data_IF_380942324637
#
_entry.id   IF_380942324637
#
_cell.length_a   1.000
_cell.length_b   1.000
_cell.length_c   1.000
_cell.angle_alpha   90.00
_cell.angle_beta   90.00
_cell.angle_gamma   90.00
#
_symmetry.space_group_name_H-M   'P 1'
#
loop_
_entity.id
_entity.type
_entity.pdbx_description
1 polymer ?
#
# COMPACT_ATOMS: atom_id res chain seq x y z
N UNK A 1 27.06 -2.33 -9.77
CA UNK A 1 25.96 -2.80 -9.56
C UNK A 1 25.26 -1.34 -8.65
N UNK A 2 24.22 -0.83 -9.73
CA UNK A 2 23.50 0.55 -9.36
C UNK A 2 22.59 -0.15 -7.55
N UNK A 3 23.14 0.55 -6.64
CA UNK A 3 22.64 0.79 -5.54
C UNK A 3 21.06 1.76 -5.35
N UNK A 4 20.53 0.84 -5.64
CA UNK A 4 18.78 1.26 -5.91
C UNK A 4 19.04 1.31 -4.43
N UNK A 5 18.44 2.41 -3.64
CA UNK A 5 18.33 2.87 -2.37
C UNK A 5 17.10 1.91 -2.03
N UNK A 6 16.91 1.36 -1.08
CA UNK A 6 16.11 1.48 -0.93
C UNK A 6 15.42 2.23 0.21
N UNK A 7 14.02 2.69 -0.59
CA UNK A 7 13.43 3.97 0.47
C UNK A 7 12.46 3.22 1.18
N UNK A 8 13.08 3.97 2.62
CA UNK A 8 12.20 4.00 3.86
C UNK A 8 11.21 4.53 3.74
N UNK A 9 9.76 4.14 3.99
CA UNK A 9 9.23 4.91 4.41
C UNK A 9 9.41 6.20 5.34
N UNK A 10 8.85 7.63 4.50
CA UNK A 10 9.30 8.47 5.44
C UNK A 10 7.61 8.50 6.08
N UNK A 11 7.98 8.68 7.38
CA UNK A 11 7.31 9.25 8.41
C UNK A 11 6.02 10.50 7.99
N UNK A 12 5.20 10.30 7.13
CA UNK A 12 4.25 11.54 6.72
C UNK A 12 3.97 12.28 8.36
N UNK A 13 4.48 12.10 9.81
CA UNK A 13 3.80 12.26 10.85
C UNK A 13 4.66 14.01 11.03
N UNK A 14 4.63 14.72 10.30
CA UNK A 14 4.88 15.92 10.51
C UNK A 14 3.16 16.64 11.19
N UNK A 15 3.10 16.98 12.44
CA UNK A 15 1.87 17.54 12.23
C UNK A 15 1.80 18.06 11.48
N UNK A 16 0.69 17.85 10.18
CA UNK A 16 0.49 19.02 9.69
C UNK A 16 -0.96 19.63 10.29
N UNK A 17 -0.82 20.76 11.17
CA UNK A 17 -2.14 21.27 11.14
C UNK A 17 -2.39 21.47 9.51
N UNK A 18 -3.53 22.18 8.81
CA UNK A 18 -4.19 22.02 8.00
C UNK A 18 -4.19 23.64 7.45
N UNK A 19 -2.87 24.16 7.36
CA UNK A 19 -3.13 24.99 6.66
C UNK A 19 -3.54 24.91 5.13
N UNK A 20 -5.21 25.35 5.35
CA UNK A 20 -5.89 25.51 4.15
C UNK A 20 -5.16 26.73 3.39
N UNK A 21 -4.31 26.23 2.14
CA UNK A 21 -4.68 26.94 0.99
C UNK A 21 -5.72 26.95 0.17
N UNK A 22 -7.19 27.85 0.67
CA UNK A 22 -7.93 27.88 -0.26
C UNK A 22 -7.59 28.26 -1.83
N UNK A 23 -7.66 27.21 -2.43
CA UNK A 23 -7.71 27.84 -4.24
C UNK A 23 -8.68 28.76 -4.65
N UNK A 24 -8.50 29.68 -4.94
CA UNK A 24 -9.68 30.36 -5.29
C UNK A 24 -11.14 29.63 -5.62
N UNK A 25 -12.03 29.32 -6.05
CA UNK A 25 -12.84 28.63 -7.11
C UNK A 25 -12.49 29.23 -8.44
N UNK A 26 -12.81 28.28 -8.83
CA UNK A 26 -12.77 28.61 -10.51
C UNK A 26 -13.96 28.81 -10.81
N UNK A 27 -14.46 30.73 -10.90
CA UNK A 27 -15.69 30.68 -11.79
C UNK A 27 -15.34 30.23 -13.20
N UNK A 28 -16.18 29.05 -13.72
CA UNK A 28 -17.23 28.59 -14.92
C UNK A 28 -17.91 27.68 -15.08
N UNK A 29 -19.47 28.01 -15.01
CA UNK A 29 -20.52 26.75 -15.46
C UNK A 29 -19.80 25.99 -16.27
N UNK A 30 -20.48 24.76 -16.12
CA UNK A 30 -20.39 23.51 -16.86
C UNK A 30 -20.76 22.50 -16.04
N UNK A 31 -21.89 22.07 -15.91
CA UNK A 31 -23.02 21.23 -15.91
C UNK A 31 -22.09 19.56 -16.17
N UNK A 32 -21.36 18.92 -15.49
CA UNK A 32 -21.05 17.72 -15.72
C UNK A 32 -22.09 16.78 -15.49
N UNK A 33 -22.13 15.70 -16.54
CA UNK A 33 -23.39 14.88 -16.89
C UNK A 33 -23.80 13.58 -15.83
N UNK A 34 -24.52 14.53 -14.67
CA UNK A 34 -24.76 13.45 -13.16
C UNK A 34 -24.97 11.84 -13.93
N UNK A 35 -24.35 11.14 -13.53
CA UNK A 35 -24.02 9.55 -13.94
C UNK A 35 -25.40 9.14 -13.60
N UNK A 36 -25.82 8.04 -13.37
CA UNK A 36 -27.09 7.19 -13.27
C UNK A 36 -26.86 6.95 -11.77
N UNK A 37 -26.28 6.69 -11.44
CA UNK A 37 -26.33 6.51 -10.29
C UNK A 37 -25.93 7.88 -9.22
N UNK A 38 -25.78 9.03 -9.46
CA UNK A 38 -25.75 10.33 -9.22
C UNK A 38 -27.45 11.19 -8.80
N UNK A 39 -28.00 10.40 -10.21
CA UNK A 39 -29.36 10.73 -10.18
C UNK A 39 -30.18 10.26 -9.23
N UNK A 40 -30.54 8.67 -8.95
CA UNK A 40 -30.78 7.79 -7.70
C UNK A 40 -30.71 8.52 -6.18
N UNK A 41 -29.27 9.29 -6.29
CA UNK A 41 -29.07 9.34 -4.80
C UNK A 41 -29.71 10.73 -4.88
N UNK A 42 -29.93 11.79 -5.46
CA UNK A 42 -30.17 13.32 -5.80
C UNK A 42 -31.54 12.93 -5.54
N UNK A 43 -32.43 12.12 -6.08
CA UNK A 43 -33.70 11.51 -5.58
C UNK A 43 -33.94 11.65 -3.71
N UNK A 44 -32.93 10.45 -3.37
CA UNK A 44 -33.38 9.72 -1.94
C UNK A 44 -32.86 11.39 -0.91
N UNK A 45 -31.80 12.06 -2.01
CA UNK A 45 -32.09 13.22 -0.70
C UNK A 45 -32.56 14.39 -0.91
N UNK A 46 -33.17 14.45 -2.16
CA UNK A 46 -34.60 15.37 -2.12
C UNK A 46 -35.53 14.57 -1.31
N UNK A 47 -35.60 13.96 -1.18
CA UNK A 47 -37.23 12.88 -0.27
C UNK A 47 -37.12 13.14 1.30
N UNK A 48 -34.95 13.08 1.64
CA UNK A 48 -35.20 13.70 2.71
C UNK A 48 -35.12 15.20 3.46
N UNK A 49 -34.71 15.93 2.30
CA UNK A 49 -34.74 17.63 2.38
C UNK A 49 -36.54 17.95 2.52
N UNK A 50 -37.10 16.81 1.58
CA UNK A 50 -38.75 17.30 1.81
C UNK A 50 -39.63 16.75 3.31
N UNK A 51 -38.44 16.38 4.09
CA UNK A 51 -38.98 15.68 5.34
C UNK A 51 -38.64 16.69 6.86
N UNK A 52 -37.38 17.41 6.09
CA UNK A 52 -36.87 18.54 6.96
C UNK A 52 -38.10 19.92 6.81
N UNK A 53 -37.93 20.42 5.68
CA UNK A 53 -38.92 21.28 5.49
C UNK A 53 -40.08 21.08 5.33
N UNK A 54 -40.72 21.35 6.90
CA UNK A 54 -42.02 21.23 7.20
C UNK A 54 -43.13 22.01 6.82
N UNK A 55 -42.46 23.22 6.20
CA UNK A 55 -43.45 24.73 6.09
C UNK A 55 -43.11 24.72 4.16
N UNK A 56 -42.82 24.26 3.78
CA UNK A 56 -42.45 23.60 1.84
C UNK A 56 -42.06 24.80 1.39
N UNK A 57 -40.92 25.33 1.95
CA UNK A 57 -40.85 26.95 1.15
C UNK A 57 -39.22 26.52 0.05
N UNK A 58 -38.94 25.27 0.26
CA UNK A 58 -37.35 24.71 -0.04
C UNK A 58 -36.11 25.30 0.48
N UNK A 59 -36.66 25.59 1.59
CA UNK A 59 -35.75 26.25 2.84
C UNK A 59 -35.43 26.20 3.67
N UNK A 60 -34.12 25.46 4.14
CA UNK A 60 -34.08 25.08 5.59
C UNK A 60 -33.15 26.00 6.61
N UNK A 61 -34.27 26.61 7.81
CA UNK A 61 -33.66 26.94 9.14
C UNK A 61 -32.89 26.35 9.77
N UNK A 62 -32.40 26.71 10.89
CA UNK A 62 -31.69 26.25 11.76
C UNK A 62 -32.48 25.30 12.48
N UNK A 63 -33.98 26.28 13.48
CA UNK A 63 -35.01 25.67 13.79
C UNK A 63 -35.45 24.58 12.94
N UNK A 64 -35.71 24.57 11.86
CA UNK A 64 -36.05 23.39 11.14
C UNK A 64 -35.09 22.28 11.36
N UNK A 65 -34.09 22.23 11.24
CA UNK A 65 -33.23 21.30 11.00
C UNK A 65 -33.03 20.68 12.52
N UNK A 66 -32.82 21.47 13.65
CA UNK A 66 -32.99 21.15 14.80
C UNK A 66 -34.20 20.73 15.39
N UNK A 67 -35.47 21.31 14.98
CA UNK A 67 -36.50 20.11 15.31
C UNK A 67 -36.82 18.74 14.57
N UNK A 68 -36.24 18.61 13.20
CA UNK A 68 -35.67 17.68 12.71
C UNK A 68 -35.59 16.46 13.36
N UNK A 69 -33.83 17.08 13.99
CA UNK A 69 -33.25 16.14 14.80
C UNK A 69 -33.36 15.82 16.01
N UNK A 70 -34.11 16.62 17.04
CA UNK A 70 -34.75 16.54 17.93
C UNK A 70 -36.08 15.23 18.23
N UNK A 71 -36.74 15.77 17.09
CA UNK A 71 -38.12 14.33 17.03
C UNK A 71 -37.39 12.65 16.54
N UNK A 72 -36.27 13.09 15.60
CA UNK A 72 -35.45 11.82 15.45
C UNK A 72 -35.23 11.24 16.58
N UNK A 73 -34.52 11.72 16.97
CA UNK A 73 -33.71 11.47 18.13
C UNK A 73 -34.51 10.77 19.28
N UNK A 74 -35.63 11.42 19.48
CA UNK A 74 -36.53 11.42 20.67
C UNK A 74 -36.53 12.09 21.95
N UNK A 75 -35.41 13.05 21.81
CA UNK A 75 -34.93 13.57 23.10
C UNK A 75 -33.87 15.20 22.25
N UNK A 76 -34.20 16.28 23.04
CA UNK A 76 -33.23 17.71 22.30
C UNK A 76 -31.66 17.21 22.25
N UNK A 77 -31.80 17.92 21.17
CA UNK A 77 -30.66 17.37 20.74
C UNK A 77 -29.42 18.28 20.82
N UNK A 78 -27.95 18.26 20.48
CA UNK A 78 -27.04 19.14 20.70
C UNK A 78 -27.30 20.61 19.91
N UNK A 79 -27.17 21.50 20.79
CA UNK A 79 -27.12 23.06 20.04
C UNK A 79 -25.48 23.24 19.49
N UNK A 80 -24.91 22.94 19.79
CA UNK A 80 -23.47 22.99 19.36
C UNK A 80 -23.08 22.27 18.49
N UNK A 81 -23.64 21.60 18.53
CA UNK A 81 -23.21 19.96 16.78
C UNK A 81 -23.99 20.75 16.09
N UNK A 82 -25.68 20.74 16.18
CA UNK A 82 -26.51 21.20 15.15
C UNK A 82 -26.03 22.62 14.47
N UNK A 83 -25.46 23.56 14.79
CA UNK A 83 -24.96 24.83 14.59
C UNK A 83 -23.59 24.56 13.98
N UNK A 84 -23.06 23.31 14.36
CA UNK A 84 -21.85 23.03 13.22
C UNK A 84 -21.80 22.56 11.78
N UNK A 85 -23.25 21.75 11.70
CA UNK A 85 -23.70 20.95 10.80
C UNK A 85 -24.42 22.32 10.00
N UNK A 86 -25.13 23.02 10.43
CA UNK A 86 -25.57 24.22 9.96
C UNK A 86 -24.61 24.33 9.55
N UNK A 87 -24.32 25.27 9.87
CA UNK A 87 -22.40 26.28 9.23
C UNK A 87 -21.72 25.73 8.27
N UNK A 88 -21.98 24.39 8.64
CA UNK A 88 -20.94 23.79 7.09
C UNK A 88 -22.14 23.18 5.86
N UNK A 89 -23.45 23.02 5.91
CA UNK A 89 -24.53 23.33 4.83
C UNK A 89 -24.93 24.91 4.43
N UNK A 90 -24.39 25.95 5.11
CA UNK A 90 -25.25 27.69 4.34
C UNK A 90 -23.51 27.84 4.46
N UNK A 91 -23.66 27.69 2.84
CA UNK A 91 -22.50 27.85 2.26
C UNK A 91 -22.28 29.85 1.99
N UNK A 92 -23.05 29.89 1.58
CA UNK A 92 -23.27 31.53 1.27
C UNK A 92 -23.30 32.10 2.06
N UNK A 93 -23.43 31.49 3.74
CA UNK A 93 -23.42 32.35 5.02
C UNK A 93 -24.49 33.38 5.12
N UNK A 94 -25.85 32.94 4.11
CA UNK A 94 -27.28 33.86 4.36
C UNK A 94 -28.32 33.57 5.54
N UNK A 95 -27.49 32.65 6.32
CA UNK A 95 -28.64 31.49 7.98
C UNK A 95 -29.63 30.70 6.90
N UNK A 96 -29.27 30.55 5.76
CA UNK A 96 -30.45 29.40 5.28
C UNK A 96 -29.53 27.98 4.60
N UNK A 97 -30.39 27.21 4.37
CA UNK A 97 -29.75 26.17 3.33
C UNK A 97 -30.30 25.98 2.65
N UNK A 98 -30.58 26.48 1.39
CA UNK A 98 -30.89 26.06 0.63
C UNK A 98 -31.14 24.59 -0.63
N UNK A 99 -31.70 23.99 -1.37
CA UNK A 99 -32.30 22.34 -1.77
C UNK A 99 -30.50 22.19 -2.51
N UNK A 100 -30.23 23.20 -3.20
CA UNK A 100 -28.54 23.20 -3.58
C UNK A 100 -27.86 23.23 -3.00
N UNK A 101 -27.59 24.15 -1.70
CA UNK A 101 -26.58 24.03 -0.59
C UNK A 101 -26.63 22.64 0.22
N UNK A 102 -27.71 21.52 0.65
CA UNK A 102 -28.10 20.37 0.73
C UNK A 102 -27.24 19.68 0.45
N UNK A 103 -27.89 19.46 -0.86
CA UNK A 103 -27.79 18.71 -2.24
C UNK A 103 -25.92 18.96 -2.10
N UNK A 104 -25.02 19.62 -2.73
CA UNK A 104 -24.25 20.21 -3.28
C UNK A 104 -22.70 20.00 -1.85
N UNK A 105 -23.21 19.85 -0.85
CA UNK A 105 -22.49 19.45 0.20
C UNK A 105 -22.45 18.63 0.61
N UNK A 106 -23.69 17.46 0.56
CA UNK A 106 -23.76 16.51 0.57
C UNK A 106 -22.81 15.50 -0.55
N UNK A 107 -22.87 15.67 -1.71
CA UNK A 107 -22.32 15.30 -2.75
C UNK A 107 -21.21 15.43 -2.71
N UNK A 108 -20.26 16.68 -2.74
CA UNK A 108 -18.94 16.79 -2.49
C UNK A 108 -18.43 16.24 -1.79
N UNK A 109 -18.57 16.15 -0.61
CA UNK A 109 -18.55 15.64 0.99
C UNK A 109 -18.68 13.94 0.47
N UNK A 110 -19.32 13.37 -0.36
CA UNK A 110 -19.53 11.93 -0.23
C UNK A 110 -18.12 11.61 -1.62
N UNK A 111 -18.26 12.25 -2.32
CA UNK A 111 -17.29 12.40 -3.35
C UNK A 111 -15.84 12.57 -2.66
N UNK A 112 -15.85 13.12 -2.20
CA UNK A 112 -14.32 13.54 -1.51
C UNK A 112 -13.96 12.18 -0.55
N UNK A 113 -14.90 11.57 0.20
CA UNK A 113 -15.00 10.41 0.82
C UNK A 113 -14.35 9.15 0.20
N UNK A 114 -15.07 9.20 -0.75
CA UNK A 114 -14.65 7.74 -1.79
C UNK A 114 -13.37 7.95 -3.10
N UNK A 115 -13.07 9.53 -3.24
CA UNK A 115 -11.75 9.73 -3.54
C UNK A 115 -10.58 9.41 -2.66
N UNK A 116 -10.80 9.75 -1.11
CA UNK A 116 -9.67 9.37 0.20
C UNK A 116 -9.61 7.53 0.07
N UNK A 117 -10.86 7.25 0.26
CA UNK A 117 -10.87 6.03 0.84
C UNK A 117 -9.98 4.76 -0.69
N UNK A 118 -10.60 5.53 -2.22
CA UNK A 118 -9.71 5.03 -3.26
C UNK A 118 -7.91 5.34 -3.24
N UNK A 119 -7.67 6.13 -2.83
CA UNK A 119 -6.43 6.21 -2.59
C UNK A 119 -5.63 5.70 -1.55
N UNK A 120 -6.48 5.52 -0.49
CA UNK A 120 -6.04 4.80 0.82
C UNK A 120 -6.58 3.68 0.47
N UNK A 121 -6.83 2.88 -0.22
CA UNK A 121 -7.08 1.49 -0.63
C UNK A 121 -5.74 0.84 -1.44
N UNK A 122 -5.60 2.32 -2.69
CA UNK A 122 -4.47 1.92 -3.49
C UNK A 122 -2.91 2.23 -2.73
N UNK A 123 -2.98 2.71 -1.83
CA UNK A 123 -1.33 3.26 -0.86
C UNK A 123 -1.46 1.87 0.06
N UNK A 124 -2.13 1.69 0.81
CA UNK A 124 -2.53 -0.09 1.37
C UNK A 124 -1.57 -1.23 0.38
N UNK A 125 -2.29 -1.18 -1.22
CA UNK A 125 -2.14 -2.58 -1.80
C UNK A 125 -0.18 -2.07 -2.51
N UNK A 126 -0.12 -0.59 -2.48
CA UNK A 126 1.06 -0.64 -3.44
C UNK A 126 1.76 -0.99 -2.44
N UNK A 127 1.72 -0.21 -0.50
CA UNK A 127 2.90 -0.84 0.34
C UNK A 127 3.19 -2.47 0.87
N UNK A 128 1.83 -2.67 0.58
CA UNK A 128 1.89 -3.78 1.34
C UNK A 128 2.77 -5.06 0.32
N UNK A 129 2.88 -4.75 -1.33
CA UNK A 129 3.25 -5.25 -2.39
C UNK A 129 5.01 -5.25 -1.56
N UNK A 130 5.43 -3.79 -1.70
CA UNK A 130 6.49 -3.60 -1.06
C UNK A 130 7.22 -4.34 0.42
N UNK A 131 6.11 -4.42 1.17
CA UNK A 131 6.47 -5.22 2.42
C UNK A 131 6.82 -6.29 1.98
N UNK A 132 6.44 -7.08 1.36
CA UNK A 132 6.38 -8.54 0.66
C UNK A 132 7.52 -8.65 0.24
N UNK A 133 8.50 -8.03 -0.68
CA UNK A 133 9.23 -7.69 -1.20
C UNK A 133 10.59 -7.57 -0.21
N UNK A 134 10.36 -6.80 0.86
CA UNK A 134 11.31 -6.46 2.16
C UNK A 134 11.45 -8.15 3.07
N UNK A 135 10.17 -8.65 2.51
CA UNK A 135 9.97 -10.15 4.08
C UNK A 135 10.73 -10.93 3.22
N UNK A 136 11.35 -10.77 1.71
CA UNK A 136 11.69 -11.73 1.23
C UNK A 136 12.96 -11.21 1.28
N UNK A 137 13.83 -10.70 0.94
CA UNK A 137 14.82 -9.97 0.74
C UNK A 137 15.33 -10.32 2.81
N UNK A 138 14.38 -10.27 3.38
CA UNK A 138 14.85 -10.72 4.97
C UNK A 138 15.06 -11.84 5.31
N UNK A 139 14.29 -13.31 4.45
CA UNK A 139 14.14 -14.26 4.25
C UNK A 139 15.50 -14.57 3.45
N UNK A 140 15.88 -14.50 2.68
CA UNK A 140 17.44 -14.16 1.83
C UNK A 140 18.91 -13.93 2.54
N UNK A 141 18.94 -12.51 3.34
CA UNK A 141 19.37 -12.32 4.33
C UNK A 141 20.01 -13.34 4.76
N UNK A 142 18.74 -13.57 6.08
CA UNK A 142 19.08 -14.55 7.04
C UNK A 142 19.69 -16.05 7.07
N UNK A 143 19.74 -16.74 5.63
CA UNK A 143 20.33 -17.60 4.97
C UNK A 143 21.53 -17.08 4.65
N UNK A 144 21.78 -16.11 4.07
CA UNK A 144 23.76 -15.93 3.08
C UNK A 144 24.30 -15.09 4.57
N UNK A 145 23.72 -14.73 5.59
CA UNK A 145 24.41 -14.01 6.41
C UNK A 145 25.50 -14.58 7.17
N UNK A 146 26.37 -14.30 7.43
CA UNK A 146 27.79 -14.68 8.12
C UNK A 146 28.51 -13.76 9.39
N UNK A 147 28.62 -14.00 10.37
CA UNK A 147 29.34 -12.49 10.89
C UNK A 147 31.15 -12.73 10.72
N UNK A 148 31.88 -11.76 10.82
CA UNK A 148 33.48 -11.98 10.84
C UNK A 148 33.74 -12.27 12.23
N UNK A 149 35.23 -12.12 12.48
CA UNK A 149 35.42 -12.24 13.85
C UNK A 149 35.49 -10.91 15.06
N UNK A 150 35.03 -10.14 14.60
CA UNK A 150 34.77 -9.10 15.10
C UNK A 150 32.87 -8.62 14.88
N UNK A 151 32.08 -9.76 15.21
CA UNK A 151 31.05 -9.51 15.05
C UNK A 151 29.85 -8.64 14.09
N UNK A 152 30.78 -8.45 13.06
CA UNK A 152 30.13 -7.50 11.72
C UNK A 152 29.93 -8.51 11.07
N UNK A 153 28.91 -8.41 10.17
CA UNK A 153 28.25 -8.90 9.11
C UNK A 153 29.74 -8.86 7.73
N UNK A 154 29.57 -9.67 7.31
CA UNK A 154 30.19 -9.72 6.02
C UNK A 154 29.34 -9.46 5.41
N UNK A 155 30.15 -8.33 4.42
CA UNK A 155 29.97 -7.55 3.58
C UNK A 155 28.92 -5.73 4.00
N UNK A 156 29.09 -6.05 5.56
CA UNK A 156 29.04 -4.32 6.02
C UNK A 156 29.65 -3.67 5.19
N UNK A 157 28.59 -2.24 4.64
CA UNK A 157 29.06 -1.27 3.85
C UNK A 157 28.50 0.54 4.73
N UNK A 158 29.44 0.88 4.94
CA UNK A 158 29.25 2.03 4.88
C UNK A 158 28.95 3.19 3.74
N UNK A 159 27.90 3.93 3.59
CA UNK A 159 27.58 4.45 2.41
C UNK A 159 27.72 6.20 2.91
N UNK A 160 28.28 7.08 2.43
CA UNK A 160 29.06 8.52 2.35
C UNK A 160 28.63 9.45 1.65
N UNK A 161 27.76 10.40 1.61
CA UNK A 161 27.50 11.41 0.97
C UNK A 161 27.69 12.34 0.88
N UNK A 162 29.14 13.08 -0.08
CA UNK A 162 29.85 14.42 0.65
C UNK A 162 28.80 15.42 -0.26
N UNK A 163 27.95 16.37 0.36
CA UNK A 163 26.65 17.18 0.10
C UNK A 163 27.82 18.62 -0.37
N UNK A 164 27.89 19.20 0.41
CA UNK A 164 28.47 20.48 0.35
C UNK A 164 29.10 21.00 1.60
N UNK A 165 30.33 22.46 1.59
CA UNK A 165 30.63 22.81 2.51
C UNK A 165 30.62 24.28 2.33
N UNK A 166 30.75 24.67 3.73
CA UNK A 166 30.63 26.17 3.72
C UNK A 166 31.41 26.55 4.77
N UNK A 167 32.23 28.25 4.50
CA UNK A 167 32.37 28.63 5.10
C UNK A 167 33.67 28.22 5.42
N UNK A 168 34.32 28.06 4.43
CA UNK A 168 35.79 27.34 4.32
C UNK A 168 36.92 28.72 4.04
N UNK A 169 38.05 28.09 5.07
CA UNK A 169 39.07 29.00 4.61
C UNK A 169 39.69 28.98 3.64
N UNK A 170 40.05 30.72 3.64
CA UNK A 170 40.52 30.84 1.59
C UNK A 170 42.29 30.71 1.85
N UNK A 171 42.90 29.73 1.15
CA UNK A 171 44.28 29.66 1.28
C UNK A 171 44.72 29.69 0.00
N UNK A 172 43.85 30.60 -1.55
CA UNK A 172 44.40 31.44 -2.32
C UNK A 172 44.53 32.65 -2.11
N UNK A 173 45.64 33.20 -3.04
CA UNK A 173 45.68 34.56 -2.67
C UNK A 173 45.31 35.22 -3.24
N UNK A 174 43.86 34.79 -4.17
CA UNK A 174 42.64 35.67 -4.63
C UNK A 174 41.07 35.52 -3.36
N UNK A 175 41.56 34.74 -2.45
CA UNK A 175 40.79 34.93 -1.15
C UNK A 175 39.59 33.68 -1.33
N UNK A 176 40.03 32.60 -2.50
CA UNK A 176 39.28 31.55 -2.49
C UNK A 176 39.89 30.49 -2.22
N UNK A 177 39.75 29.43 -2.73
CA UNK A 177 40.32 27.81 -3.35
C UNK A 177 39.38 27.02 -4.16
N UNK A 178 40.38 25.97 -4.18
CA UNK A 178 39.50 24.91 -5.40
C UNK A 178 39.40 23.71 -4.60
N UNK A 179 38.30 23.56 -3.46
CA UNK A 179 38.68 22.78 -2.07
C UNK A 179 38.49 20.98 -2.50
N UNK A 180 39.21 20.36 -2.47
CA UNK A 180 37.97 18.50 -2.40
C UNK A 180 38.19 18.08 -1.50
N UNK A 181 37.85 16.47 -1.13
CA UNK A 181 37.31 16.17 0.08
C UNK A 181 38.19 14.67 -0.24
N UNK A 182 39.18 14.31 0.63
CA UNK A 182 39.78 12.72 0.52
C UNK A 182 38.96 12.31 1.95
N UNK A 183 38.75 10.96 1.56
CA UNK A 183 37.50 10.29 3.01
C UNK A 183 38.77 8.92 2.98
N UNK A 184 38.95 8.77 4.22
CA UNK A 184 39.44 7.54 4.56
C UNK A 184 38.70 6.81 5.87
N UNK A 185 38.77 5.29 5.29
CA UNK A 185 37.65 4.51 6.14
C UNK A 185 38.62 3.03 6.17
N UNK A 186 38.90 2.88 7.42
CA UNK A 186 40.00 1.62 7.77
C UNK A 186 41.38 1.48 6.44
N UNK A 187 41.36 0.63 5.58
CA UNK A 187 42.62 0.64 4.84
C UNK A 187 41.98 1.04 3.54
N UNK A 188 40.95 2.13 3.11
CA UNK A 188 40.10 2.66 1.88
C UNK A 188 40.44 3.41 2.13
N UNK A 189 40.58 4.51 0.27
CA UNK A 189 40.70 6.06 0.56
C UNK A 189 39.93 6.27 -0.58
N UNK A 190 38.71 7.59 -0.80
CA UNK A 190 38.56 7.62 -1.69
C UNK A 190 38.17 9.60 -2.17
N UNK A 191 38.33 9.94 -3.28
CA UNK A 191 38.48 11.48 -3.22
C UNK A 191 37.40 11.89 -4.09
N UNK A 192 36.78 13.05 -3.88
CA UNK A 192 35.73 13.53 -4.43
C UNK A 192 36.45 14.92 -5.93
N UNK A 193 35.90 15.11 -6.69
CA UNK A 193 36.10 15.93 -7.59
C UNK A 193 36.48 17.14 -6.81
N UNK A 194 37.23 18.35 -7.75
CA UNK A 194 37.82 19.49 -7.12
C UNK A 194 36.78 20.39 -7.69
N UNK A 195 36.51 21.67 -6.94
CA UNK A 195 35.33 22.59 -7.21
C UNK A 195 36.16 23.81 -7.32
N UNK A 196 36.55 24.52 -8.51
CA UNK A 196 37.39 25.85 -8.50
C UNK A 196 36.91 26.77 -7.44
N UNK A 197 37.72 27.80 -7.26
CA UNK A 197 37.40 29.20 -7.02
C UNK A 197 36.16 29.58 -6.39
N UNK A 198 36.22 28.75 -4.98
CA UNK A 198 35.08 28.48 -4.30
C UNK A 198 35.52 27.90 -2.50
N UNK A 199 34.73 29.18 -1.44
CA UNK A 199 35.00 28.42 -0.31
C UNK A 199 33.58 27.81 0.53
N UNK A 200 32.41 27.80 -0.45
CA UNK A 200 30.62 26.68 -0.58
C UNK A 200 30.79 26.07 -1.60
N UNK A 201 32.17 24.72 -1.60
CA UNK A 201 31.61 24.00 -2.65
C UNK A 201 30.22 22.85 -2.41
N UNK A 202 29.83 22.61 -3.49
CA UNK A 202 28.75 21.45 -3.51
C UNK A 202 29.39 20.44 -4.41
N UNK A 203 29.54 18.93 -3.95
CA UNK A 203 29.92 18.10 -4.98
C UNK A 203 28.67 16.93 -4.70
N UNK A 204 27.76 16.87 -4.33
CA UNK A 204 27.07 15.85 -4.23
C UNK A 204 27.42 14.45 -4.72
N UNK A 205 28.45 13.91 -4.16
CA UNK A 205 28.98 12.46 -4.54
C UNK A 205 28.70 11.71 -3.09
N UNK A 206 28.54 10.19 -3.83
CA UNK A 206 28.35 9.27 -2.99
C UNK A 206 29.87 8.38 -2.99
N UNK A 207 30.15 7.69 -1.63
CA UNK A 207 30.98 7.25 -1.81
C UNK A 207 30.52 5.67 -1.00
N UNK A 208 31.21 4.28 -1.08
CA UNK A 208 30.80 3.10 -0.62
C UNK A 208 32.09 2.81 -0.20
N UNK A 209 32.12 2.26 1.21
CA UNK A 209 33.34 1.62 2.37
C UNK A 209 32.88 0.56 2.28
N UNK A 210 33.70 -0.84 2.63
CA UNK A 210 33.23 -2.10 3.28
C UNK A 210 33.60 -2.17 4.67
N UNK A 211 33.16 -2.69 5.09
CA UNK A 211 33.41 -2.09 7.04
C UNK A 211 33.98 -3.87 7.70
N UNK A 212 35.16 -3.71 7.78
CA UNK A 212 35.43 -4.85 8.23
C UNK A 212 35.55 -5.22 10.44
N UNK A 213 36.07 -4.37 11.00
CA UNK A 213 36.23 -3.86 12.25
C UNK A 213 34.98 -2.84 13.34
N UNK A 214 34.80 -2.25 12.52
CA UNK A 214 33.43 -1.39 12.59
C UNK A 214 33.78 -0.57 14.36
N UNK A 215 35.39 -1.16 14.44
CA UNK A 215 35.58 0.22 15.44
C UNK A 215 36.42 1.25 15.11
N UNK A 216 36.98 1.65 13.71
CA UNK A 216 37.41 2.55 13.40
C UNK A 216 36.41 3.63 12.78
N UNK A 217 37.44 4.94 12.71
CA UNK A 217 36.48 6.46 12.21
C UNK A 217 36.51 6.52 10.85
N UNK A 218 35.79 7.00 10.68
CA UNK A 218 36.18 7.71 8.81
C UNK A 218 36.27 8.77 9.28
N UNK A 219 37.59 9.19 8.48
CA UNK A 219 38.44 10.62 8.30
C UNK A 219 37.80 11.48 7.63
N UNK A 220 37.40 12.25 7.25
CA UNK A 220 37.07 13.46 6.18
C UNK A 220 37.63 14.42 6.14
N UNK A 221 38.81 14.51 5.43
CA UNK A 221 39.62 15.76 4.90
C UNK A 221 39.56 16.63 3.75
N UNK A 222 39.57 17.96 4.17
CA UNK A 222 39.31 18.92 2.99
C UNK A 222 40.89 19.65 2.44
N UNK A 223 41.05 19.41 1.55
CA UNK A 223 42.14 20.33 0.97
C UNK A 223 41.54 21.06 -0.10
N UNK A 224 42.79 21.88 -0.25
CA UNK A 224 42.81 23.06 -1.48
C UNK A 224 43.80 22.61 -2.77
N UNK A 225 43.50 22.61 -4.14
CA UNK A 225 43.85 22.21 -5.27
C UNK A 225 45.14 23.02 -5.30
N UNK A 226 46.06 22.97 -5.14
CA UNK A 226 47.36 23.81 -5.49
C UNK A 226 47.71 23.54 -7.52
N UNK A 227 47.74 24.18 -8.21
CA UNK A 227 48.55 23.95 -9.69
C UNK A 227 50.30 24.02 -9.91
N UNK A 228 50.72 22.89 -9.36
CA UNK A 228 51.97 22.79 -9.47
C UNK A 228 52.75 23.33 -7.99
N UNK A 229 52.40 23.45 -7.09
CA UNK A 229 52.69 23.33 -5.45
C UNK A 229 52.04 22.01 -5.44
N UNK A 230 52.35 21.79 -3.79
CA UNK A 230 51.92 20.67 -2.76
C UNK A 230 50.27 21.27 -2.22
N UNK A 231 49.40 20.69 -2.66
CA UNK A 231 48.11 21.22 -1.77
C UNK A 231 48.07 20.92 -0.38
N UNK A 232 47.33 22.06 -0.24
CA UNK A 232 47.24 22.57 0.98
C UNK A 232 46.19 21.99 2.16
N UNK A 233 46.30 21.66 2.98
CA UNK A 233 45.14 21.05 4.15
C UNK A 233 44.22 22.35 4.44
N UNK A 234 42.76 22.12 4.18
CA UNK A 234 41.81 23.04 5.10
C UNK A 234 41.20 22.51 6.10
N UNK A 235 40.75 21.41 6.80
CA UNK A 235 40.41 20.83 7.91
C UNK A 235 40.46 19.32 7.70
N UNK A 236 39.46 18.91 8.87
CA UNK A 236 39.15 17.82 9.24
C UNK A 236 38.31 17.64 10.14
N UNK A 237 37.47 16.22 9.98
CA UNK A 237 36.65 15.82 10.87
C UNK A 237 36.62 14.26 10.64
N UNK A 238 36.82 13.73 12.27
CA UNK A 238 36.61 12.26 12.55
C UNK A 238 35.24 11.85 12.97
N UNK A 239 34.90 10.55 12.30
CA UNK A 239 33.29 10.49 13.04
C UNK A 239 33.75 8.81 13.08
N UNK A 240 33.53 8.34 14.55
CA UNK A 240 33.39 7.16 15.12
C UNK A 240 32.18 6.17 14.37
N UNK A 241 32.63 5.43 14.04
CA UNK A 241 31.48 4.42 13.17
C UNK A 241 30.82 4.18 14.24
N UNK A 242 30.64 4.09 15.59
CA UNK A 242 30.07 3.51 17.15
C UNK A 242 28.70 4.43 16.76
N UNK A 243 29.01 6.05 16.10
CA UNK A 243 28.26 6.50 16.11
C UNK A 243 26.81 6.26 15.22
N UNK A 244 26.95 5.42 14.46
CA UNK A 244 25.90 5.03 13.04
C UNK A 244 25.99 3.41 13.42
N UNK A 245 25.84 3.15 14.67
CA UNK A 245 25.33 1.48 15.07
C UNK A 245 23.71 1.82 14.65
N UNK A 246 23.49 2.60 15.00
CA UNK A 246 21.44 2.66 14.53
C UNK A 246 21.29 2.38 13.27
N UNK A 247 22.28 2.14 12.44
CA UNK A 247 22.30 1.67 10.69
C UNK A 247 20.89 2.27 10.61
N UNK A 248 21.02 4.12 11.01
CA UNK A 248 19.71 4.82 9.99
C UNK A 248 20.69 5.89 9.34
N UNK A 249 19.92 6.47 8.62
CA UNK A 249 20.73 7.70 7.53
C UNK A 249 21.01 8.68 8.65
N UNK A 250 22.00 9.57 8.62
CA UNK A 250 22.26 10.74 9.45
C UNK A 250 22.66 11.87 8.38
N UNK A 251 22.48 13.07 8.36
CA UNK A 251 21.95 14.25 7.36
C UNK A 251 22.39 15.38 8.24
N UNK A 252 23.35 15.58 8.41
CA UNK A 252 24.06 16.24 9.21
C UNK A 252 25.65 17.48 8.58
N UNK A 253 25.28 18.72 9.11
CA UNK A 253 26.84 19.31 9.61
C UNK A 253 27.72 18.74 10.11
N UNK A 254 28.96 18.92 10.27
CA UNK A 254 30.11 18.66 10.69
C UNK A 254 31.30 20.19 10.60
N UNK A 255 31.51 20.59 11.88
CA UNK A 255 32.58 21.38 11.96
C UNK A 255 34.02 20.70 11.27
N UNK A 256 34.68 21.35 10.52
CA UNK A 256 36.26 21.07 10.47
C UNK A 256 37.20 21.74 11.58
N UNK A 257 38.06 21.27 11.68
CA UNK A 257 39.05 21.23 12.65
C UNK A 257 40.77 21.22 12.36
N UNK A 258 41.64 21.71 12.53
CA UNK A 258 43.01 21.04 12.69
C UNK A 258 44.08 22.07 11.87
N UNK A 259 43.17 23.03 10.91
CA UNK A 259 44.08 23.96 10.25
C UNK A 259 44.67 25.28 11.26
N UNK A 260 45.88 25.45 11.34
CA UNK A 260 46.21 26.16 11.92
C UNK A 260 46.11 27.35 11.71
N UNK A 261 46.24 27.79 10.33
CA UNK A 261 45.66 29.29 9.70
C UNK A 261 44.10 29.42 9.97
N UNK A 262 43.66 29.01 10.64
CA UNK A 262 41.90 28.96 10.41
C UNK A 262 41.49 30.09 11.91
N UNK A 263 40.77 31.14 11.40
CA UNK A 263 40.71 32.51 12.55
C UNK A 263 39.77 32.01 13.62
N UNK A 264 39.92 32.15 14.80
CA UNK A 264 40.14 31.24 16.39
C UNK A 264 39.47 29.77 15.78
N UNK A 265 40.11 29.03 15.20
CA UNK A 265 39.96 27.56 15.07
C UNK A 265 38.98 27.34 14.34
N UNK A 266 38.08 28.23 13.72
CA UNK A 266 37.01 28.04 12.49
C UNK A 266 37.47 27.65 11.30
N UNK A 267 37.44 25.97 10.81
CA UNK A 267 38.05 25.88 9.24
C UNK A 267 36.76 25.44 8.59
N UNK A 268 35.22 25.92 9.08
CA UNK A 268 33.97 26.09 7.83
C UNK A 268 33.27 24.53 8.65
N UNK A 269 32.50 23.99 7.89
CA UNK A 269 31.53 22.92 8.39
C UNK A 269 31.53 22.23 7.05
N UNK A 270 31.20 20.97 7.22
CA UNK A 270 30.97 20.19 5.90
C UNK A 270 29.22 19.12 5.88
N UNK A 271 28.74 19.63 4.85
CA UNK A 271 27.65 18.92 5.16
C UNK A 271 27.80 16.74 4.81
N UNK A 272 27.35 16.13 5.13
CA UNK A 272 27.65 14.98 5.22
C UNK A 272 26.27 13.72 5.40
N UNK A 273 25.89 13.02 4.55
CA UNK A 273 25.17 12.01 4.21
C UNK A 273 25.62 10.73 4.90
N UNK A 274 25.11 9.97 6.05
CA UNK A 274 26.45 8.92 6.58
C UNK A 274 25.12 7.62 6.67
N UNK A 275 25.46 6.63 6.07
CA UNK A 275 24.62 5.04 6.33
C UNK A 275 25.20 4.27 6.88
N UNK A 276 25.40 3.76 7.88
CA UNK A 276 25.99 1.75 7.80
C UNK A 276 25.12 0.86 8.16
N UNK A 277 25.38 0.28 7.39
CA UNK A 277 24.57 -0.77 7.26
C UNK A 277 25.33 -2.28 7.71
N UNK A 278 25.56 -1.97 9.27
CA UNK A 278 26.30 -3.63 9.38
C UNK A 278 25.90 -4.81 9.68
N UNK A 279 24.35 -4.87 9.72
CA UNK A 279 23.55 -6.17 9.53
C UNK A 279 22.58 -6.20 8.73
N UNK A 280 22.76 -6.26 7.71
CA UNK A 280 21.16 -6.49 6.31
C UNK A 280 20.05 -7.31 7.28
N UNK A 281 19.93 -8.38 8.04
CA UNK A 281 19.30 -8.67 8.48
C UNK A 281 18.40 -7.65 9.21
N UNK A 282 19.25 -7.22 11.27
CA UNK A 282 18.52 -6.00 11.33
C UNK A 282 18.41 -5.51 10.49
N UNK A 283 18.92 -4.57 9.53
CA UNK A 283 18.30 -3.46 9.11
C UNK A 283 16.68 -3.44 8.14
N UNK A 284 16.67 -4.76 7.80
CA UNK A 284 15.72 -5.60 6.73
C UNK A 284 14.54 -5.49 7.93
N UNK A 285 14.67 -6.59 9.13
CA UNK A 285 14.05 -6.16 10.34
C UNK A 285 13.09 -5.04 10.67
N UNK A 286 13.83 -4.11 10.92
CA UNK A 286 13.66 -2.66 11.34
C UNK A 286 12.59 -1.99 10.52
N UNK A 287 12.61 -1.94 8.84
CA UNK A 287 12.10 -1.82 7.82
C UNK A 287 11.19 -2.23 7.48
N UNK A 288 10.96 -3.44 7.79
CA UNK A 288 9.34 -4.57 7.96
C UNK A 288 9.03 -3.64 8.79
N UNK A 289 8.97 -3.65 10.14
CA UNK A 289 8.35 -3.19 11.45
C UNK A 289 8.17 -1.33 11.28
N UNK A 290 8.99 -0.36 10.40
CA UNK A 290 7.89 0.49 9.79
C UNK A 290 7.06 0.62 8.96
N UNK A 291 7.22 -0.09 8.00
CA UNK A 291 6.04 -0.69 7.35
C UNK A 291 5.55 -0.99 7.53
N UNK A 292 5.12 -2.40 8.36
CA UNK A 292 4.03 -2.80 9.28
C UNK A 292 3.15 -1.60 9.91
N UNK A 293 3.84 -0.64 10.85
CA UNK A 293 3.28 0.34 11.25
C UNK A 293 2.32 1.66 10.53
N UNK A 294 2.97 2.06 9.16
CA UNK A 294 2.44 2.68 8.10
C UNK A 294 1.24 1.61 7.51
N UNK A 295 1.21 0.31 7.60
CA UNK A 295 0.06 -0.15 7.28
C UNK A 295 -0.92 -0.03 8.12
N UNK A 296 -0.47 -0.41 9.26
CA UNK A 296 -1.71 -0.47 10.49
C UNK A 296 -2.53 0.64 10.49
N UNK A 297 -1.75 2.26 9.98
CA UNK A 297 -2.22 2.94 10.41
C UNK A 297 -3.55 3.39 9.24
N UNK A 298 -2.54 2.94 7.90
CA UNK A 298 -3.30 3.06 6.66
C UNK A 298 -5.15 2.35 7.06
N UNK A 299 -4.76 1.59 7.35
CA UNK A 299 -6.07 0.75 7.63
C UNK A 299 -6.83 1.53 8.54
N UNK A 300 -6.45 1.62 9.29
CA UNK A 300 -7.16 2.25 10.65
C UNK A 300 -7.73 3.47 9.47
N UNK A 301 -7.30 4.45 9.08
CA UNK A 301 -7.89 5.98 8.51
C UNK A 301 -8.94 5.24 7.36
N UNK A 302 -8.77 4.28 6.76
CA UNK A 302 -9.37 3.67 5.95
C UNK A 302 -10.77 3.28 6.65
N UNK A 303 -10.70 2.45 7.75
CA UNK A 303 -11.79 2.06 8.30
C UNK A 303 -12.95 3.76 9.20
N UNK A 304 -11.83 4.32 9.42
CA UNK A 304 -12.38 5.83 9.80
C UNK A 304 -13.10 6.22 8.61
N UNK A 305 -12.48 6.50 7.34
CA UNK A 305 -12.94 7.12 6.19
C UNK A 305 -14.79 6.25 5.78
N UNK A 306 -14.21 4.96 5.75
CA UNK A 306 -15.35 3.81 5.27
C UNK A 306 -16.48 4.48 6.54
N UNK A 307 -16.34 4.57 7.52
CA UNK A 307 -17.07 4.42 8.50
C UNK A 307 -18.29 6.54 8.64
N UNK A 308 -16.95 7.04 8.04
CA UNK A 308 -17.56 8.29 7.92
C UNK A 308 -18.79 8.36 6.49
N UNK A 309 -18.26 7.80 5.66
CA UNK A 309 -18.94 7.21 4.49
C UNK A 309 -20.10 6.69 4.47
N UNK A 310 -20.27 5.57 5.50
CA UNK A 310 -21.04 4.69 6.10
C UNK A 310 -22.30 5.77 7.12
N UNK A 311 -21.82 6.85 7.87
CA UNK A 311 -22.96 7.78 7.96
C UNK A 311 -23.11 8.92 7.23
N UNK A 312 -22.68 9.19 6.29
CA UNK A 312 -23.72 10.03 5.17
C UNK A 312 -24.41 9.28 4.35
N UNK A 313 -23.96 8.46 4.22
CA UNK A 313 -24.57 7.27 3.17
C UNK A 313 -26.17 7.45 3.61
N UNK A 314 -26.48 6.99 5.16
CA UNK A 314 -27.27 7.46 5.80
C UNK A 314 -27.33 8.16 7.04
N UNK A 315 -27.72 9.51 6.51
CA UNK A 315 -27.32 10.34 7.79
C UNK A 315 -28.03 10.22 8.81
N UNK A 316 -29.78 9.89 8.42
CA UNK A 316 -30.37 9.27 9.84
C UNK A 316 -30.56 7.20 10.15
N UNK A 317 -29.56 7.04 9.29
CA UNK A 317 -29.13 4.94 9.41
C UNK A 317 -29.10 4.74 11.04
N UNK A 318 -29.03 5.54 12.01
CA UNK A 318 -28.37 4.98 12.97
C UNK A 318 -29.57 5.08 14.18
N UNK A 319 -30.92 5.83 13.50
CA UNK A 319 -32.11 5.81 14.01
C UNK A 319 -32.82 4.66 13.77
N UNK A 320 -32.63 4.16 12.86
CA UNK A 320 -33.62 2.93 12.03
C UNK A 320 -33.23 1.38 12.39
N UNK A 321 -33.61 1.22 13.81
CA UNK A 321 -33.26 0.04 14.41
C UNK A 321 -34.03 -1.07 13.65
N UNK A 322 -35.07 -1.34 12.24
CA UNK A 322 -35.15 -2.02 11.42
C UNK A 322 -34.38 -2.80 10.57
N UNK A 323 -32.90 -2.39 10.08
CA UNK A 323 -32.62 -2.69 9.29
C UNK A 323 -31.18 -3.60 9.58
N UNK A 324 -30.94 -3.64 11.36
CA UNK A 324 -29.37 -3.82 11.61
C UNK A 324 -29.29 -5.48 11.12
N UNK A 325 -29.94 -6.38 10.50
CA UNK A 325 -30.24 -7.58 9.92
C UNK A 325 -29.27 -7.64 8.75
N UNK A 326 -29.96 -6.56 7.87
CA UNK A 326 -29.12 -6.51 6.14
C UNK A 326 -27.53 -6.32 6.39
N UNK A 327 -27.41 -5.56 7.26
CA UNK A 327 -26.19 -4.69 7.52
C UNK A 327 -25.27 -5.77 8.19
N UNK A 328 -25.48 -6.75 9.17
CA UNK A 328 -24.49 -7.99 9.69
C UNK A 328 -24.29 -9.09 8.55
N UNK A 329 -24.72 -8.75 7.74
CA UNK A 329 -25.04 -10.07 6.64
C UNK A 329 -23.47 -9.41 5.29
N UNK A 330 -23.89 -8.53 5.50
CA UNK A 330 -22.81 -7.78 4.11
C UNK A 330 -21.36 -7.57 4.46
N UNK A 331 -21.43 -7.26 6.10
CA UNK A 331 -20.20 -7.12 6.55
C UNK A 331 -19.75 -8.29 7.07
N UNK A 332 -20.14 -9.42 7.20
CA UNK A 332 -20.01 -11.05 7.81
C UNK A 332 -19.43 -11.48 6.30
N UNK A 333 -20.08 -10.94 5.39
CA UNK A 333 -19.27 -12.07 3.92
C UNK A 333 -18.55 -11.14 3.28
N UNK A 334 -18.54 -9.74 3.60
CA UNK A 334 -17.13 -9.18 2.96
C UNK A 334 -16.12 -10.08 4.17
N UNK A 335 -15.76 -9.64 5.32
CA UNK A 335 -15.09 -10.09 5.96
C UNK A 335 -14.93 -11.07 6.06
N UNK A 336 -15.25 -12.41 6.10
CA UNK A 336 -15.23 -13.82 5.61
C UNK A 336 -14.46 -14.05 4.67
N UNK A 337 -14.63 -13.47 3.36
CA UNK A 337 -14.26 -13.52 1.96
C UNK A 337 -12.49 -12.79 2.59
N UNK A 338 -12.56 -11.79 2.66
CA UNK A 338 -11.01 -11.24 3.10
C UNK A 338 -10.50 -12.38 4.24
N UNK A 339 -10.77 -12.49 5.07
CA UNK A 339 -10.44 -13.68 6.11
C UNK A 339 -10.18 -14.88 5.81
N UNK A 340 -10.64 -15.34 4.85
CA UNK A 340 -10.42 -16.82 4.30
C UNK A 340 -9.00 -16.73 3.62
N UNK A 341 -8.45 -16.08 2.55
CA UNK A 341 -7.71 -15.65 1.86
C UNK A 341 -6.11 -15.99 2.57
N UNK A 342 -5.65 -15.37 3.64
CA UNK A 342 -3.99 -16.30 3.93
C UNK A 342 -4.37 -17.39 4.96
N UNK A 343 -5.52 -18.03 5.01
CA UNK A 343 -5.26 -19.72 5.67
C UNK A 343 -5.59 -20.70 4.75
N UNK A 344 -6.27 -19.94 3.43
CA UNK A 344 -6.13 -21.06 1.78
C UNK A 344 -5.24 -20.85 1.18
N UNK A 345 -4.87 -19.63 0.56
CA UNK A 345 -4.01 -19.28 0.07
C UNK A 345 -2.38 -20.09 -0.39
N UNK A 346 -2.05 -20.29 1.15
CA UNK A 346 -0.12 -20.71 0.71
C UNK A 346 -0.50 -22.33 0.90
N UNK A 347 -1.37 -22.94 0.89
CA UNK A 347 -0.87 -24.15 0.66
C UNK A 347 -0.87 -24.92 -0.65
N UNK A 348 -2.00 -23.75 -1.45
CA UNK A 348 -2.23 -24.01 -3.07
C UNK A 348 -1.42 -23.35 -3.71
N UNK A 349 -0.67 -21.68 -3.37
CA UNK A 349 -0.01 -21.14 -4.13
C UNK A 349 1.66 -22.16 -4.61
N UNK A 350 1.90 -23.04 -3.31
CA UNK A 350 3.10 -24.09 -3.00
C UNK A 350 2.50 -25.15 -4.08
N UNK A 351 1.03 -25.99 -4.25
CA UNK A 351 1.22 -26.84 -5.02
C UNK A 351 1.05 -26.26 -6.63
N UNK A 352 1.05 -25.25 -6.85
CA UNK A 352 0.65 -24.66 -8.25
C UNK A 352 2.04 -24.52 -9.09
N UNK A 353 3.01 -24.35 -8.25
CA UNK A 353 4.21 -24.42 -8.83
C UNK A 353 5.20 -25.68 -8.86
N UNK A 354 4.28 -27.05 -8.69
CA UNK A 354 4.86 -28.46 -8.52
C UNK A 354 5.29 -28.88 -10.45
N UNK A 355 6.35 -28.85 -10.30
CA UNK A 355 6.68 -29.47 -11.88
C UNK A 355 5.73 -30.04 -12.79
N UNK A 356 5.00 -31.40 -12.21
CA UNK A 356 4.05 -32.01 -12.71
C UNK A 356 2.65 -30.96 -13.24
N UNK A 357 2.36 -29.67 -12.15
CA UNK A 357 1.79 -28.93 -13.27
C UNK A 357 1.75 -27.81 -14.37
N UNK A 358 3.39 -27.53 -14.87
CA UNK A 358 3.73 -26.61 -16.14
C UNK A 358 3.49 -27.22 -17.11
N UNK A 359 3.38 -28.95 -16.85
CA UNK A 359 2.49 -30.02 -18.61
C UNK A 359 0.90 -29.59 -18.87
N UNK A 360 0.04 -29.03 -17.38
CA UNK A 360 -1.42 -28.60 -17.73
C UNK A 360 -1.41 -27.53 -18.10
N UNK A 361 -0.55 -26.60 -17.66
CA UNK A 361 -0.32 -24.95 -17.82
C UNK A 361 -0.11 -24.70 -19.70
N UNK A 362 0.33 -25.87 -20.05
CA UNK A 362 0.58 -25.84 -22.02
C UNK A 362 -0.95 -25.45 -22.49
N UNK A 363 -1.02 -24.66 -23.81
CA UNK A 363 -2.23 -24.07 -24.48
C UNK A 363 -2.91 -24.95 -24.92
N UNK A 364 -2.59 -26.61 -25.15
CA UNK A 364 -3.27 -27.15 -25.89
C UNK A 364 -3.76 -28.34 -24.61
N UNK A 365 -3.20 -28.22 -23.18
CA UNK A 365 -3.75 -29.02 -22.14
C UNK A 365 -4.95 -28.27 -21.61
N UNK A 366 -5.23 -27.27 -21.49
CA UNK A 366 -6.07 -26.97 -21.26
C UNK A 366 -7.40 -26.39 -21.59
N UNK A 367 -7.25 -26.41 -23.13
CA UNK A 367 -8.48 -26.71 -24.11
C UNK A 367 -9.22 -27.86 -23.48
N UNK A 368 -7.80 -28.86 -23.52
CA UNK A 368 -8.39 -30.69 -23.53
C UNK A 368 -8.89 -30.81 -22.36
N UNK A 369 -8.32 -30.39 -20.81
CA UNK A 369 -9.21 -30.58 -19.49
C UNK A 369 -10.49 -29.87 -19.42
N UNK A 370 -10.20 -28.91 -20.30
CA UNK A 370 -11.83 -28.19 -20.20
C UNK A 370 -13.27 -28.81 -20.99
N UNK A 371 -12.56 -29.51 -22.37
CA UNK A 371 -13.45 -29.40 -23.43
C UNK A 371 -13.88 -31.13 -22.23
N UNK A 372 -12.75 -31.68 -22.01
CA UNK A 372 -13.32 -33.18 -20.91
C UNK A 372 -13.96 -32.56 -19.67
N UNK A 373 -13.67 -31.88 -18.79
CA UNK A 373 -14.76 -31.34 -18.02
C UNK A 373 -16.13 -30.67 -18.30
N UNK A 374 -16.47 -29.99 -19.61
CA UNK A 374 -17.64 -30.00 -19.94
C UNK A 374 -18.64 -31.37 -20.57
N UNK A 375 -17.63 -32.03 -21.07
CA UNK A 375 -18.04 -33.49 -21.74
C UNK A 375 -18.56 -34.20 -20.68
N UNK A 376 -17.77 -34.44 -19.52
CA UNK A 376 -17.85 -35.22 -17.99
C UNK A 376 -19.18 -34.68 -17.25
N UNK A 377 -19.29 -33.34 -17.15
CA UNK A 377 -20.10 -32.58 -16.55
C UNK A 377 -21.64 -32.84 -17.26
N UNK A 378 -21.66 -33.15 -18.35
CA UNK A 378 -22.57 -33.41 -19.68
C UNK A 378 -23.47 -35.00 -19.55
N UNK A 379 -21.87 -35.67 -18.90
CA UNK A 379 -22.29 -36.79 -19.18
C UNK A 379 -23.20 -36.76 -17.45
N UNK A 380 -22.62 -36.54 -16.55
CA UNK A 380 -22.64 -36.57 -15.09
C UNK A 380 -24.43 -36.41 -14.55
N UNK A 381 -24.76 -35.29 -15.75
CA UNK A 381 -26.01 -34.14 -16.43
C UNK A 381 -27.15 -35.52 -16.35
N UNK A 382 -26.82 -36.28 -17.27
CA UNK A 382 -27.75 -37.50 -17.92
C UNK A 382 -27.63 -38.92 -16.89
N UNK A 383 -27.06 -38.59 -15.94
CA UNK A 383 -26.38 -39.75 -14.83
C UNK A 383 -27.44 -38.95 -13.08
N UNK A 384 -27.17 -38.27 -13.06
CA UNK A 384 -27.93 -37.13 -11.88
C UNK A 384 -28.21 -35.71 -12.62
N UNK A 385 -29.31 -35.50 -12.59
CA UNK A 385 -29.79 -33.98 -12.64
C UNK A 385 -29.05 -32.72 -12.39
N UNK A 386 -27.83 -32.41 -12.64
CA UNK A 386 -26.74 -31.63 -12.00
C UNK A 386 -26.55 -30.78 -12.95
N UNK A 387 -27.35 -29.50 -12.97
CA UNK A 387 -27.51 -28.19 -13.66
C UNK A 387 -26.50 -27.18 -13.00
N UNK A 388 -26.08 -27.54 -12.01
CA UNK A 388 -25.07 -26.86 -11.53
C UNK A 388 -23.29 -26.55 -12.21
N UNK A 389 -23.23 -28.29 -11.93
CA UNK A 389 -21.55 -28.53 -12.73
C UNK A 389 -21.58 -27.99 -13.65
N UNK A 390 -22.90 -28.38 -15.06
CA UNK A 390 -23.13 -28.09 -16.41
C UNK A 390 -23.05 -26.42 -16.12
N UNK A 391 -23.31 -25.56 -15.28
CA UNK A 391 -23.61 -24.20 -15.93
C UNK A 391 -22.23 -23.36 -15.23
N UNK A 392 -21.64 -24.25 -14.00
CA UNK A 392 -20.31 -23.52 -14.04
C UNK A 392 -19.16 -24.00 -14.89
N UNK A 393 -19.42 -25.17 -16.00
CA UNK A 393 -18.54 -25.84 -16.86
C UNK A 393 -18.65 -24.49 -17.91
N UNK A 394 -20.00 -24.17 -18.05
CA UNK A 394 -20.26 -23.31 -19.69
C UNK A 394 -19.31 -21.71 -19.30
N UNK A 395 -19.79 -21.55 -17.77
CA UNK A 395 -19.46 -20.21 -17.08
C UNK A 395 -17.39 -20.28 -17.19
N UNK A 396 -17.05 -21.09 -16.86
CA UNK A 396 -15.46 -21.40 -16.65
C UNK A 396 -15.40 -21.34 -18.54
N UNK A 397 -16.06 -21.77 -19.50
CA UNK A 397 -15.53 -22.15 -20.87
C UNK A 397 -15.80 -20.66 -21.60
N UNK A 398 -16.53 -19.73 -21.48
CA UNK A 398 -16.65 -18.55 -21.60
C UNK A 398 -15.84 -17.62 -21.66
N UNK A 399 -14.67 -18.27 -20.21
CA UNK A 399 -13.99 -17.40 -19.78
C UNK A 399 -12.53 -17.17 -20.17
N UNK A 400 -12.14 -18.58 -20.66
CA UNK A 400 -11.05 -19.02 -20.73
C UNK A 400 -10.64 -18.17 -22.59
N UNK A 401 -11.64 -18.16 -23.06
CA UNK A 401 -11.69 -18.14 -24.85
C UNK A 401 -11.52 -16.63 -24.86
N UNK A 402 -11.95 -15.93 -24.02
CA UNK A 402 -11.77 -14.23 -23.69
C UNK A 402 -10.31 -13.51 -22.97
N UNK A 403 -9.61 -12.61 -23.01
CA UNK A 403 -8.72 -12.35 -21.98
C UNK A 403 -9.36 -11.30 -21.49
N UNK A 404 -9.63 -11.99 -20.18
CA UNK A 404 -10.29 -11.70 -19.09
C UNK A 404 -9.43 -10.84 -17.72
N UNK A 405 -10.23 -10.01 -17.11
CA UNK A 405 -9.17 -9.71 -15.95
C UNK A 405 -9.39 -11.05 -14.76
N UNK A 406 -8.18 -9.98 -13.93
CA UNK A 406 -7.79 -11.18 -13.05
C UNK A 406 -8.95 -11.53 -12.12
N UNK A 407 -9.40 -10.71 -11.53
CA UNK A 407 -10.85 -10.66 -10.93
C UNK A 407 -11.82 -11.51 -11.42
N UNK A 408 -11.82 -11.94 -12.51
CA UNK A 408 -12.88 -12.74 -13.11
C UNK A 408 -12.85 -14.31 -12.97
N UNK A 409 -11.45 -14.41 -13.14
CA UNK A 409 -10.04 -15.34 -12.51
C UNK A 409 -10.60 -15.38 -11.99
N UNK A 410 -10.41 -15.04 -10.42
CA UNK A 410 -10.58 -15.21 -9.31
C UNK A 410 -12.18 -16.04 -8.93
N UNK A 411 -13.40 -15.17 -9.58
CA UNK A 411 -14.30 -15.72 -9.27
C UNK A 411 -14.91 -16.89 -9.86
N UNK A 412 -14.61 -16.98 -10.70
CA UNK A 412 -14.42 -18.68 -11.69
C UNK A 412 -13.73 -19.71 -10.62
N UNK A 413 -12.55 -19.47 -10.96
CA UNK A 413 -11.86 -20.37 -9.69
C UNK A 413 -12.86 -20.57 -8.22
N UNK A 414 -13.45 -19.62 -7.41
CA UNK A 414 -14.23 -20.09 -6.14
C UNK A 414 -15.66 -21.08 -6.57
N UNK A 415 -16.13 -20.47 -7.60
CA UNK A 415 -17.49 -21.34 -8.46
C UNK A 415 -16.66 -23.00 -8.55
N UNK A 416 -15.44 -22.64 -9.25
CA UNK A 416 -15.69 -24.45 -9.12
C UNK A 416 -15.23 -25.01 -7.72
N UNK A 417 -14.22 -24.47 -7.04
CA UNK A 417 -14.50 -25.01 -5.59
C UNK A 417 -15.04 -25.16 -5.08
N UNK A 418 -16.34 -24.36 -4.83
CA UNK A 418 -17.76 -24.56 -4.74
C UNK A 418 -18.21 -25.82 -5.66
N UNK A 419 -18.32 -25.98 -6.58
CA UNK A 419 -18.30 -27.23 -7.26
C UNK A 419 -18.18 -28.58 -6.49
N UNK A 420 -16.72 -28.31 -6.13
CA UNK A 420 -16.24 -29.30 -5.94
C UNK A 420 -16.80 -29.52 -4.18
N UNK A 421 -16.77 -29.00 -3.07
CA UNK A 421 -17.63 -29.01 -2.15
C UNK A 421 -19.28 -29.71 -2.38
N UNK A 422 -19.78 -29.28 -2.86
CA UNK A 422 -21.05 -29.99 -3.92
C UNK A 422 -21.05 -31.26 -3.99
N UNK A 423 -20.19 -32.17 -4.73
CA UNK A 423 -19.81 -32.72 -5.54
C UNK A 423 -19.21 -33.61 -4.04
N UNK A 424 -18.59 -33.39 -3.33
CA UNK A 424 -18.04 -34.43 -1.90
C UNK A 424 -19.26 -34.25 -1.44
N UNK A 425 -19.80 -33.38 -1.05
CA UNK A 425 -21.34 -33.89 0.12
C UNK A 425 -22.20 -34.84 -0.48
N UNK A 426 -22.20 -34.68 -2.12
CA UNK A 426 -22.77 -35.63 -2.87
C UNK A 426 -22.41 -37.29 -2.37
N UNK A 427 -20.76 -37.22 -2.64
CA UNK A 427 -20.33 -38.53 -2.34
C UNK A 427 -20.73 -39.43 -0.61
N UNK A 428 -20.29 -37.97 0.17
CA UNK A 428 -20.85 -38.22 1.32
C UNK A 428 -22.28 -38.71 1.34
N UNK A 429 -23.46 -38.58 1.28
CA UNK A 429 -24.43 -38.26 1.59
C UNK A 429 -24.97 -39.43 0.46
N UNK A 430 -24.95 -40.13 -0.67
CA UNK A 430 -24.99 -40.70 -1.57
C UNK A 430 -24.22 -42.34 -1.83
N UNK A 431 -23.28 -41.78 -1.00
CA UNK A 431 -21.99 -42.85 -0.79
C UNK A 431 -22.04 -44.42 -0.11
N UNK A 432 -22.98 -44.46 0.37
CA UNK A 432 -23.26 -45.35 1.02
C UNK A 432 -24.04 -46.46 0.73
N UNK A 433 -24.76 -45.70 -0.97
CA UNK A 433 -25.96 -47.04 -0.99
C UNK A 433 -25.12 -47.61 -2.62
N UNK A 434 -24.00 -47.70 -2.22
CA UNK A 434 -22.80 -48.27 -4.36
C UNK A 434 -23.55 -49.32 -4.51
N UNK A 435 -23.71 -50.00 -3.67
CA UNK A 435 -23.62 -51.82 -3.99
C UNK A 435 -24.34 -52.35 -4.72
N UNK A 436 -25.69 -51.48 -4.77
CA UNK A 436 -26.87 -52.38 -5.43
C UNK A 436 -27.14 -51.93 -6.62
N UNK A 437 -26.83 -51.50 -7.28
CA UNK A 437 -26.47 -50.11 -8.89
C UNK A 437 -26.73 -51.01 -9.91
N UNK A 438 -27.53 -50.80 -11.30
CA UNK A 438 -27.27 -51.44 -12.35
C UNK A 438 -25.96 -50.81 -12.65
N UNK A 439 -25.25 -51.12 -14.02
CA UNK A 439 -24.05 -50.54 -14.50
C UNK A 439 -24.21 -48.90 -15.15
N UNK A 440 -25.31 -48.57 -15.22
CA UNK A 440 -25.54 -47.30 -15.36
C UNK A 440 -25.06 -46.45 -13.91
N UNK A 441 -25.85 -47.05 -13.07
CA UNK A 441 -24.91 -46.33 -11.58
C UNK A 441 -23.32 -46.03 -11.73
N UNK A 442 -23.36 -47.10 -12.02
CA UNK A 442 -21.39 -47.99 -11.79
C UNK A 442 -20.55 -46.27 -12.41
N UNK A 443 -21.28 -45.82 -14.22
CA UNK A 443 -20.82 -45.21 -14.77
C UNK A 443 -20.76 -44.07 -14.22
N UNK A 444 -21.90 -43.43 -13.87
CA UNK A 444 -22.68 -42.01 -12.92
C UNK A 444 -21.08 -41.83 -12.31
N UNK A 445 -20.84 -42.80 -11.60
CA UNK A 445 -20.00 -42.33 -10.38
C UNK A 445 -18.12 -42.36 -10.79
N UNK A 446 -18.04 -43.45 -11.73
CA UNK A 446 -17.05 -43.45 -12.86
C UNK A 446 -16.66 -41.78 -13.42
N UNK A 447 -17.68 -41.37 -13.81
CA UNK A 447 -17.33 -40.39 -14.14
C UNK A 447 -17.92 -39.25 -13.36
N UNK A 448 -18.45 -39.14 -11.95
CA UNK A 448 -18.17 -38.00 -11.59
C UNK A 448 -17.17 -38.23 -10.34
N UNK A 449 -16.22 -38.98 -9.95
CA UNK A 449 -14.94 -39.26 -9.43
C UNK A 449 -14.09 -38.51 -10.79
N UNK A 450 -14.18 -39.16 -11.83
CA UNK A 450 -13.32 -38.13 -13.13
C UNK A 450 -13.69 -37.02 -12.89
N UNK A 451 -14.83 -36.23 -12.85
CA UNK A 451 -14.87 -34.89 -13.24
C UNK A 451 -14.51 -33.91 -11.59
N UNK A 452 -14.79 -34.80 -10.36
CA UNK A 452 -14.18 -34.28 -9.37
C UNK A 452 -12.62 -34.26 -9.47
N UNK A 453 -12.02 -35.24 -9.88
CA UNK A 453 -10.06 -34.81 -10.48
C UNK A 453 -9.91 -33.60 -11.63
N UNK A 454 -11.19 -33.40 -12.59
CA UNK A 454 -10.92 -32.13 -13.43
C UNK A 454 -11.06 -31.10 -13.23
N UNK A 455 -12.07 -30.84 -12.20
CA UNK A 455 -12.15 -29.90 -11.44
C UNK A 455 -11.09 -29.11 -10.41
N UNK A 456 -10.62 -30.20 -9.75
CA UNK A 456 -9.13 -29.75 -9.06
C UNK A 456 -8.15 -28.99 -10.01
N UNK A 457 -8.32 -30.18 -11.44
CA UNK A 457 -7.17 -29.20 -12.14
C UNK A 457 -7.27 -27.80 -12.88
N UNK A 458 -8.59 -28.06 -13.11
CA UNK A 458 -9.06 -26.68 -13.68
C UNK A 458 -9.26 -25.01 -12.87
N UNK A 459 -9.54 -25.73 -11.39
CA UNK A 459 -9.30 -24.59 -10.37
C UNK A 459 -7.60 -24.08 -9.93
N UNK A 460 -6.61 -25.43 -10.05
CA UNK A 460 -5.46 -24.77 -10.46
C UNK A 460 -4.95 -23.70 -11.35
N UNK A 461 -5.71 -23.78 -11.98
CA UNK A 461 -5.01 -23.31 -13.95
C UNK A 461 -5.83 -21.96 -13.44
N UNK A 462 -6.52 -21.81 -13.04
CA UNK A 462 -7.76 -20.47 -12.83
C UNK A 462 -7.19 -19.72 -11.59
N UNK A 463 -6.77 -20.22 -11.04
CA UNK A 463 -6.49 -20.13 -9.42
C UNK A 463 -4.80 -18.85 -9.89
N UNK A 464 -3.99 -19.80 -10.44
CA UNK A 464 -2.74 -19.23 -10.90
C UNK A 464 -2.45 -18.79 -11.91
N UNK A 465 -3.51 -18.00 -12.86
CA UNK A 465 -4.18 -17.34 -14.10
C UNK A 465 -4.33 -15.65 -13.13
N UNK A 466 -5.05 -15.95 -11.77
CA UNK A 466 -5.79 -15.11 -11.17
C UNK A 466 -4.72 -14.55 -10.31
N UNK A 467 -3.46 -15.02 -9.87
CA UNK A 467 -2.29 -14.71 -9.09
C UNK A 467 -1.60 -13.95 -9.79
#
# INVERSE_FOLDING_TARGET
MSSSFLEVPRSSHGSVSPRISVRKPRQSIGASPITGIMQDRYKQLLGEFEQIDKNGDKQLTYEEIYDFLSEKQGSSYDHKLCREIFTKMDRNHDNIVSTNEFLWSYVETEDMLQARIKDIKKNICDNSRKMDDFKKKLIQARTQESYNRFGIMNGSVLTVEVLEAKDLIPMDSNGLSDPYVILKCEKQQEMTKVIPETLSPVWNEEFTFKIESGDSELQIIVMDKDIGLKDDFEGEVKIKLSTLKDQMKHDQYFNLSGNPQAIDGNCGKIRLSLHWIWSKTRYLEEINKQWQNVLDSDKKDLQSFEDQLNKIKKPFGHLDRQNEWTIREERSVSTRITGFEPAFGGNFEVLSEKKIFYHFDSGWMKILSLCLYIFTSIMVMYARSDFVNVSIAIAVSGSIFKKNSTEKAKTLAYLVAFSQLYDFFWFCVYGSNWHDGNGAHEWSLFASYFNFILKFAVFLTLWRTSN
#
